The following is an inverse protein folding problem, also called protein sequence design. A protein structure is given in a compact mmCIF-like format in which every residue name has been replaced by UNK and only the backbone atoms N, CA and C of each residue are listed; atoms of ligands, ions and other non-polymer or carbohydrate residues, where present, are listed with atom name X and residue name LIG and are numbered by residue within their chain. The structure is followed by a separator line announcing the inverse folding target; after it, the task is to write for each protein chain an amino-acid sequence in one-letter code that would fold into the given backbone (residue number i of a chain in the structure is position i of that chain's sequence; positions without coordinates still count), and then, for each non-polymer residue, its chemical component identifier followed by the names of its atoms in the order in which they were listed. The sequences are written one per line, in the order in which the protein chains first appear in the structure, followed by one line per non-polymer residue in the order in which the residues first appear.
data_IF_278144367460
#
_entry.id   IF_278144367460
#
_cell.length_a   1.000
_cell.length_b   1.000
_cell.length_c   1.000
_cell.angle_alpha   90.00
_cell.angle_beta   90.00
_cell.angle_gamma   90.00
#
_symmetry.space_group_name_H-M   'P 1'
#
loop_
_entity.id
_entity.type
_entity.pdbx_description
1 polymer ?
#
# COMPACT_ATOMS: atom_id res chain seq x y z
N UNK A 1 3.97 22.01 -8.28
CA UNK A 1 3.52 20.76 -7.23
C UNK A 1 2.58 21.72 -6.22
N UNK A 2 1.05 21.31 -5.95
CA UNK A 2 0.61 21.42 -4.92
C UNK A 2 1.53 20.39 -3.48
N UNK A 3 1.87 21.40 -2.54
CA UNK A 3 2.95 20.21 -1.72
C UNK A 3 1.55 19.64 -0.63
N UNK A 4 1.24 18.34 -0.79
CA UNK A 4 0.72 16.78 -0.51
C UNK A 4 1.01 17.31 1.13
N UNK A 5 0.36 17.94 2.29
CA UNK A 5 1.26 17.00 3.38
C UNK A 5 1.37 15.92 3.91
N UNK A 6 2.01 15.35 4.45
CA UNK A 6 2.74 14.21 4.49
C UNK A 6 3.77 13.79 3.41
N UNK A 7 4.25 14.24 2.19
CA UNK A 7 4.85 14.00 1.22
C UNK A 7 6.47 14.06 1.26
N UNK A 8 7.45 13.61 1.52
CA UNK A 8 8.57 14.03 1.58
C UNK A 8 9.20 14.53 0.01
N UNK A 9 8.70 13.57 -1.05
CA UNK A 9 9.40 13.92 -2.07
C UNK A 9 7.84 13.14 -3.37
N UNK A 10 8.37 13.67 -4.48
CA UNK A 10 7.81 13.13 -5.14
C UNK A 10 8.53 13.60 -6.56
N UNK A 11 9.24 12.18 -6.88
CA UNK A 11 9.53 11.97 -8.69
C UNK A 11 8.94 10.97 -9.57
N UNK A 12 9.15 12.10 -10.71
CA UNK A 12 8.07 11.63 -11.81
C UNK A 12 9.19 11.07 -13.20
N UNK A 13 9.29 10.12 -13.28
CA UNK A 13 10.60 9.27 -14.68
C UNK A 13 9.01 9.44 -16.04
N UNK A 14 8.91 9.56 -16.86
CA UNK A 14 7.70 10.04 -17.96
C UNK A 14 8.80 8.91 -18.75
N UNK A 15 9.91 8.87 -19.19
CA UNK A 15 10.69 7.70 -19.77
C UNK A 15 10.15 5.87 -19.14
N UNK A 16 10.02 5.99 -18.02
CA UNK A 16 10.27 4.81 -17.21
C UNK A 16 8.08 4.14 -17.31
N UNK A 17 7.80 5.46 -17.17
CA UNK A 17 6.01 5.28 -17.07
C UNK A 17 5.75 5.63 -15.24
N UNK A 18 6.78 5.61 -14.47
CA UNK A 18 6.47 5.64 -13.03
C UNK A 18 6.47 6.74 -12.24
N UNK A 19 5.82 7.12 -11.40
CA UNK A 19 6.00 8.08 -10.14
C UNK A 19 6.24 7.22 -8.81
N UNK A 20 7.54 7.89 -8.53
CA UNK A 20 7.88 7.33 -7.11
C UNK A 20 7.75 8.54 -5.67
N UNK A 21 6.82 8.49 -5.20
CA UNK A 21 6.17 9.00 -3.83
C UNK A 21 6.54 8.37 -2.34
N UNK A 22 7.93 9.30 -1.88
CA UNK A 22 8.40 9.08 -0.71
C UNK A 22 7.35 9.73 0.64
N UNK A 23 7.07 9.21 1.42
CA UNK A 23 6.22 9.71 2.36
C UNK A 23 6.71 9.96 3.48
N UNK A 24 6.32 11.19 3.94
CA UNK A 24 7.12 11.34 5.38
C UNK A 24 6.34 9.92 6.51
N UNK A 25 7.18 9.71 7.78
CA UNK A 25 7.17 8.90 8.46
C UNK A 25 5.67 8.75 9.36
N UNK A 26 5.67 9.89 9.40
CA UNK A 26 3.90 10.16 10.30
C UNK A 26 3.04 10.98 9.28
N UNK A 27 3.02 10.74 7.68
CA UNK A 27 1.98 10.84 7.04
C UNK A 27 0.55 10.22 7.22
N UNK A 28 -0.43 11.16 7.08
CA UNK A 28 -1.95 10.35 6.77
C UNK A 28 -2.33 10.52 5.21
N UNK A 29 -2.00 10.76 4.41
CA UNK A 29 -1.92 10.56 3.31
C UNK A 29 -2.87 9.64 2.84
N UNK A 30 -3.75 9.14 2.15
CA UNK A 30 -4.92 8.16 1.79
C UNK A 30 -4.44 8.03 0.53
N UNK A 31 -4.33 6.68 -0.36
CA UNK A 31 -4.30 6.40 -1.24
C UNK A 31 -5.04 6.90 -2.51
N UNK A 32 -5.89 7.22 -2.08
CA UNK A 32 -7.31 7.72 -3.10
C UNK A 32 -6.40 9.03 -3.51
N UNK A 33 -6.48 9.77 -2.14
CA UNK A 33 -6.45 11.36 -2.31
C UNK A 33 -4.59 11.72 -3.38
N UNK A 34 -4.07 10.62 -2.91
CA UNK A 34 -2.64 10.42 -4.10
C UNK A 34 -2.74 10.62 -5.36
N UNK A 35 -3.76 9.20 -5.26
CA UNK A 35 -4.52 9.03 -6.63
C UNK A 35 -4.81 10.13 -7.52
N UNK A 36 -5.86 10.93 -6.85
CA UNK A 36 -6.23 11.81 -7.14
C UNK A 36 -5.65 12.69 -7.57
N UNK A 37 -4.49 13.09 -6.86
CA UNK A 37 -3.25 14.67 -7.63
C UNK A 37 -2.84 14.02 -8.47
N UNK A 38 -2.07 12.52 -8.41
CA UNK A 38 -1.26 12.31 -9.85
C UNK A 38 -1.88 12.09 -11.13
N UNK A 39 -3.44 11.72 -10.60
CA UNK A 39 -4.49 12.06 -12.03
C UNK A 39 -4.70 13.21 -12.55
N UNK A 40 -4.57 14.56 -11.75
CA UNK A 40 -4.89 15.43 -12.20
C UNK A 40 -3.19 16.48 -12.78
N UNK A 41 -2.01 15.82 -12.61
CA UNK A 41 -1.24 15.63 -13.44
C UNK A 41 -0.60 15.07 -14.28
N UNK A 42 -1.95 14.92 -15.37
CA UNK A 42 -1.98 13.94 -16.23
C UNK A 42 -1.58 12.44 -16.44
N UNK A 43 -1.34 11.91 -15.59
CA UNK A 43 -0.42 10.28 -14.74
C UNK A 43 -1.79 9.52 -14.23
N UNK A 44 -2.18 8.37 -15.21
CA UNK A 44 -3.26 7.75 -14.65
C UNK A 44 -2.57 6.38 -14.25
N UNK A 45 -2.39 6.40 -13.34
CA UNK A 45 -1.71 5.39 -12.06
C UNK A 45 -2.72 3.41 -12.74
N UNK A 46 -2.22 2.75 -12.97
CA UNK A 46 -2.81 1.51 -13.19
C UNK A 46 -2.57 0.66 -12.12
N UNK A 47 -1.74 0.23 -11.51
CA UNK A 47 -0.94 -0.09 -10.74
C UNK A 47 0.11 0.65 -10.05
N UNK A 48 0.20 0.18 -8.62
CA UNK A 48 0.92 0.56 -7.42
C UNK A 48 1.55 -0.59 -6.86
N UNK A 49 3.00 -0.06 -6.50
CA UNK A 49 3.74 -0.99 -5.51
C UNK A 49 3.98 -0.19 -4.09
N UNK A 50 3.44 -0.50 -3.10
CA UNK A 50 2.91 0.35 -1.89
C UNK A 50 4.20 -0.59 -0.54
N UNK A 51 4.77 0.19 0.31
CA UNK A 51 5.40 -0.54 1.27
C UNK A 51 4.94 0.11 2.59
N UNK A 52 4.50 -0.70 2.97
CA UNK A 52 4.22 -0.19 4.59
C UNK A 52 4.32 -0.90 5.18
N UNK A 53 4.70 -0.35 6.81
CA UNK A 53 4.77 -1.35 7.91
C UNK A 53 3.53 -1.40 8.40
N UNK A 54 3.11 -2.43 9.54
CA UNK A 54 2.02 -2.42 10.09
C UNK A 54 1.90 -4.08 10.73
N UNK A 55 1.04 -4.50 10.93
CA UNK A 55 0.47 -5.80 11.88
C UNK A 55 -0.35 -6.64 10.99
N UNK A 56 0.33 -7.95 11.05
CA UNK A 56 -0.88 -9.25 10.69
C UNK A 56 -1.17 -9.44 11.55
N UNK A 57 -2.91 -9.51 11.74
CA UNK A 57 -3.39 -9.93 12.49
C UNK A 57 -4.88 -11.04 11.66
N UNK A 58 -5.80 -11.94 12.30
CA UNK A 58 -6.61 -12.47 11.95
C UNK A 58 -8.17 -12.07 11.68
N UNK A 59 -8.36 -12.03 10.87
CA UNK A 59 -9.91 -11.25 10.92
C UNK A 59 -10.66 -12.20 10.04
N UNK A 60 -11.81 -12.43 10.59
CA UNK A 60 -13.27 -13.62 9.82
C UNK A 60 -12.23 -14.27 9.14
N UNK A 61 -11.84 -15.23 9.45
CA UNK A 61 -11.30 -16.64 8.80
C UNK A 61 -10.53 -15.85 7.77
N UNK A 62 -9.18 -15.07 7.50
CA UNK A 62 -8.78 -14.41 7.52
C UNK A 62 -7.39 -13.58 7.57
N UNK A 63 -5.97 -13.64 6.73
CA UNK A 63 -5.32 -12.82 7.43
C UNK A 63 -5.62 -11.41 7.02
N UNK A 64 -5.36 -10.59 7.81
CA UNK A 64 -5.46 -8.91 7.57
C UNK A 64 -4.15 -7.91 8.41
N UNK A 65 -4.12 -6.93 7.17
CA UNK A 65 -3.06 -6.19 7.67
C UNK A 65 -3.32 -5.11 8.52
N UNK A 66 -2.82 -4.54 9.44
CA UNK A 66 -3.12 -3.32 10.26
C UNK A 66 -1.89 -2.36 10.05
N UNK A 67 -2.24 -1.25 9.35
CA UNK A 67 -1.90 -0.01 9.11
C UNK A 67 -1.65 0.89 10.92
N UNK A 68 -0.77 1.16 11.43
CA UNK A 68 -0.94 2.04 12.38
C UNK A 68 -1.80 3.47 12.02
N UNK A 69 -2.49 3.94 12.86
CA UNK A 69 -2.86 5.36 12.85
C UNK A 69 -3.66 5.66 11.54
N UNK A 70 -4.17 4.07 10.70
CA UNK A 70 -5.78 4.70 9.94
C UNK A 70 -6.21 2.95 10.57
N UNK A 71 -7.50 3.24 10.23
CA UNK A 71 -8.46 2.43 10.78
C UNK A 71 -8.59 1.73 9.56
N UNK A 72 -8.06 1.97 8.37
CA UNK A 72 -7.82 0.94 7.34
C UNK A 72 -7.36 -0.62 7.63
N UNK A 73 -8.23 -1.81 7.67
CA UNK A 73 -8.01 -2.95 7.62
C UNK A 73 -7.55 -3.57 6.12
N UNK A 74 -6.99 -4.31 5.48
CA UNK A 74 -6.50 -4.43 4.65
C UNK A 74 -6.51 -6.07 4.50
N UNK A 75 -7.55 -7.06 3.35
CA UNK A 75 -7.53 -8.11 3.48
C UNK A 75 -5.89 -8.44 2.66
N UNK A 76 -5.36 -9.32 3.10
CA UNK A 76 -4.02 -10.53 2.54
C UNK A 76 -4.47 -11.62 1.93
N UNK A 77 -3.87 -11.40 0.65
CA UNK A 77 -4.59 -12.48 -0.52
C UNK A 77 -2.90 -12.60 -1.29
N UNK A 78 -2.58 -13.63 -1.68
CA UNK A 78 -1.42 -14.28 -2.14
C UNK A 78 -1.33 -15.60 -1.98
N UNK A 79 -0.17 -15.85 -2.65
CA UNK A 79 0.02 -17.49 -2.46
C UNK A 79 -0.03 -18.18 -1.22
N UNK A 80 -0.46 -19.47 -0.84
CA UNK A 80 -0.71 -20.00 0.15
C UNK A 80 0.51 -19.83 1.25
N UNK A 81 1.79 -20.14 0.63
CA UNK A 81 3.12 -20.77 1.59
C UNK A 81 3.45 -19.07 1.94
N UNK A 82 3.00 -18.05 1.54
CA UNK A 82 3.48 -16.58 2.04
C UNK A 82 2.10 -16.12 2.99
N UNK A 83 1.15 -17.02 3.22
CA UNK A 83 0.19 -16.23 4.14
C UNK A 83 0.61 -17.36 5.16
N UNK A 84 0.39 -18.61 4.97
CA UNK A 84 1.07 -19.31 6.03
C UNK A 84 2.00 -18.71 6.91
N UNK A 85 3.19 -18.12 6.22
CA UNK A 85 4.49 -17.76 6.59
C UNK A 85 4.25 -16.62 7.92
N UNK A 86 3.26 -15.35 7.00
CA UNK A 86 2.45 -14.31 7.56
C UNK A 86 1.64 -14.39 9.39
N UNK A 87 1.06 -16.03 8.54
CA UNK A 87 0.39 -16.18 9.80
C UNK A 87 0.94 -16.66 11.08
N UNK A 88 2.55 -17.70 10.69
CA UNK A 88 3.34 -17.79 11.83
C UNK A 88 3.79 -16.21 12.69
N UNK A 89 3.88 -15.04 12.12
CA UNK A 89 4.38 -14.01 12.84
C UNK A 89 3.47 -12.87 12.60
N UNK A 90 2.08 -13.69 13.57
CA UNK A 90 0.98 -12.70 13.61
C UNK A 90 1.26 -11.61 14.74
N UNK A 91 0.93 -10.28 14.76
CA UNK A 91 1.70 -9.39 15.96
C UNK A 91 2.67 -8.95 15.91
N UNK A 92 3.74 -9.44 15.27
CA UNK A 92 4.71 -9.08 14.81
C UNK A 92 5.01 -7.87 13.98
N UNK A 93 5.60 -6.75 14.49
CA UNK A 93 5.62 -5.42 13.42
C UNK A 93 6.75 -6.00 12.27
N UNK A 94 5.67 -5.78 10.63
CA UNK A 94 5.98 -6.11 9.64
C UNK A 94 6.19 -5.46 9.13
N UNK A 95 6.96 -5.07 7.43
CA UNK A 95 7.27 -4.09 6.93
C UNK A 95 6.74 -4.87 5.23
N UNK A 96 5.66 -4.96 4.67
CA UNK A 96 5.12 -5.73 3.59
C UNK A 96 5.32 -5.12 2.68
N UNK A 97 5.72 -5.56 1.05
CA UNK A 97 5.39 -4.86 -0.01
C UNK A 97 4.06 -5.30 -0.75
N UNK A 98 3.75 -4.37 -1.19
CA UNK A 98 1.76 -4.82 -1.62
C UNK A 98 1.86 -4.03 -3.26
N UNK A 99 1.55 -5.25 -4.16
CA UNK A 99 0.90 -5.00 -5.23
C UNK A 99 -0.47 -4.03 -5.36
N UNK A 100 -0.91 -3.31 -5.29
CA UNK A 100 -2.42 -2.56 -5.80
C UNK A 100 -2.62 -2.58 -7.34
N UNK A 101 -3.71 -3.29 -7.62
CA UNK A 101 -3.85 -3.04 -9.39
C UNK A 101 -5.49 -2.12 -8.69
N UNK A 102 -5.35 -1.36 -10.42
CA UNK A 102 -6.63 -0.53 -9.94
C UNK A 102 -7.64 -1.44 -10.77
N UNK A 103 -8.54 -1.96 -9.92
CA UNK A 103 -9.81 -2.77 -10.45
C UNK A 103 -11.37 -2.18 -9.42
N UNK A 104 -12.17 -1.92 -10.28
CA UNK A 104 -13.03 -1.07 -10.21
C UNK A 104 -14.36 -1.25 -8.70
N UNK A 105 -14.05 -2.54 -8.13
CA UNK A 105 -13.93 -2.89 -6.86
C UNK A 105 -13.42 -2.66 -5.89
N UNK A 106 -13.83 -1.49 -4.70
CA UNK A 106 -12.75 -1.41 -3.70
C UNK A 106 -12.31 -2.48 -2.83
N UNK A 107 -11.50 -3.32 -3.40
CA UNK A 107 -10.97 -4.49 -3.12
C UNK A 107 -9.71 -4.68 -3.27
N UNK A 108 -8.40 -3.95 -2.21
CA UNK A 108 -7.32 -3.88 -2.42
C UNK A 108 -6.30 -5.38 -2.43
N UNK A 109 -6.14 -5.88 -2.85
CA UNK A 109 -5.05 -7.22 -2.90
C UNK A 109 -3.49 -6.48 -2.64
N UNK A 110 -3.55 -7.38 -1.60
CA UNK A 110 -2.19 -7.24 -1.10
C UNK A 110 -0.70 -8.52 -1.21
N UNK A 111 -0.66 -9.11 -2.25
CA UNK A 111 0.48 -9.34 -2.64
C UNK A 111 1.83 -9.70 -1.54
N UNK A 112 1.86 -9.93 -0.38
CA UNK A 112 3.11 -9.73 0.49
C UNK A 112 4.41 -10.11 -0.27
N UNK A 113 5.20 -9.48 -0.12
CA UNK A 113 6.92 -9.92 -0.65
C UNK A 113 8.15 -9.87 0.52
N UNK A 114 8.08 -11.12 1.04
CA UNK A 114 9.04 -11.13 2.05
C UNK A 114 10.29 -10.86 1.25
N UNK A 115 10.69 -10.00 1.72
CA UNK A 115 12.53 -9.48 1.27
C UNK A 115 13.29 -9.82 2.48
#
# INVERSE_FOLDING_TARGET
MEKLEGVNSAEVSLNDGEVLVALDEENHVQLERLREVIRDQGFTPREADIRARGTVEAGEGRLVFRIPDNDKVVVLEGEPQVLESLEGRKGEPLVLEARVEHNTTDRMWITAVER
#
